data_IF_484522823282
#
_entry.id   IF_484522823282
#
_cell.length_a   1.000
_cell.length_b   1.000
_cell.length_c   1.000
_cell.angle_alpha   90.00
_cell.angle_beta   90.00
_cell.angle_gamma   90.00
#
_symmetry.space_group_name_H-M   'P 1'
#
loop_
_entity.id
_entity.type
_entity.pdbx_description
1 polymer ?
#
# COMPACT_ATOMS: atom_id res chain seq x y z
N UNK A 1 -43.57 -3.58 21.95
CA UNK A 1 -42.09 -2.72 21.56
C UNK A 1 -41.06 -3.33 21.66
N UNK A 2 -40.16 -3.50 20.81
CA UNK A 2 -38.76 -4.20 20.89
C UNK A 2 -37.93 -3.41 21.73
N UNK A 3 -37.48 -3.04 22.82
CA UNK A 3 -36.19 -2.73 22.95
C UNK A 3 -35.15 -3.08 22.28
N UNK A 4 -34.44 -1.79 21.47
CA UNK A 4 -33.28 -2.30 20.98
C UNK A 4 -32.81 -1.71 22.10
N UNK A 5 -31.17 -2.31 22.27
CA UNK A 5 -30.29 -2.19 23.02
C UNK A 5 -29.77 -0.78 22.90
N UNK A 6 -29.73 0.10 24.23
CA UNK A 6 -29.03 1.28 24.71
C UNK A 6 -27.82 1.37 23.59
N UNK A 7 -27.67 2.57 22.83
CA UNK A 7 -26.16 2.44 21.84
C UNK A 7 -25.27 2.28 22.55
N UNK A 8 -24.68 1.67 21.63
CA UNK A 8 -23.30 0.31 22.23
C UNK A 8 -22.44 1.68 21.45
N UNK A 9 -21.67 2.25 23.21
CA UNK A 9 -20.99 3.36 23.18
C UNK A 9 -19.99 3.47 22.19
N UNK A 10 -20.50 4.23 21.39
CA UNK A 10 -19.12 4.62 20.50
C UNK A 10 -17.95 5.61 21.14
N UNK A 11 -17.21 4.83 21.28
CA UNK A 11 -15.96 5.17 22.13
C UNK A 11 -15.52 6.57 21.02
N UNK A 12 -15.59 7.44 21.56
CA UNK A 12 -14.95 8.90 20.63
C UNK A 12 -13.44 8.89 20.68
N UNK A 13 -12.79 7.53 21.64
CA UNK A 13 -11.79 7.34 21.23
C UNK A 13 -10.35 6.66 20.33
N UNK A 14 -11.86 6.45 18.98
CA UNK A 14 -11.39 5.99 18.00
C UNK A 14 -11.30 7.42 16.46
N UNK A 15 -11.21 8.81 17.03
CA UNK A 15 -11.05 9.43 16.11
C UNK A 15 -9.18 10.15 16.40
N UNK A 16 -8.32 9.22 16.48
CA UNK A 16 -7.10 8.54 16.56
C UNK A 16 -6.92 9.64 14.89
N UNK A 17 -6.83 10.58 14.94
CA UNK A 17 -6.37 11.43 13.80
C UNK A 17 -5.51 10.42 12.83
N UNK A 18 -5.56 9.82 11.61
CA UNK A 18 -4.75 8.90 11.00
C UNK A 18 -3.80 9.48 10.34
N UNK A 19 -2.78 9.87 11.37
CA UNK A 19 -1.30 10.57 11.63
C UNK A 19 -0.98 10.12 9.96
N UNK A 20 -1.18 10.77 8.46
CA UNK A 20 -1.07 10.58 7.75
C UNK A 20 0.87 10.11 7.19
N UNK A 21 1.22 8.85 7.11
CA UNK A 21 2.32 7.81 6.81
C UNK A 21 2.90 8.92 5.94
N UNK A 22 3.92 9.60 6.99
CA UNK A 22 5.23 10.59 6.40
C UNK A 22 5.27 9.67 5.04
N UNK A 23 5.13 10.31 3.74
CA UNK A 23 5.92 9.77 2.48
C UNK A 23 6.85 9.47 2.49
N UNK A 24 7.43 8.29 2.25
CA UNK A 24 9.03 7.18 2.27
C UNK A 24 9.27 7.76 0.47
N UNK A 25 10.64 8.35 0.43
CA UNK A 25 10.90 8.19 -0.94
C UNK A 25 11.23 6.87 -1.51
N UNK A 26 11.07 6.91 -2.55
CA UNK A 26 11.32 5.31 -3.33
C UNK A 26 12.44 5.34 -3.63
N UNK A 27 13.62 4.54 -2.66
CA UNK A 27 15.22 4.28 -3.09
C UNK A 27 15.46 3.26 -4.64
N UNK A 28 16.31 3.47 -4.83
CA UNK A 28 16.47 2.78 -6.35
C UNK A 28 16.43 0.99 -6.22
N UNK A 29 16.92 0.24 -4.86
CA UNK A 29 16.50 -0.96 -4.56
C UNK A 29 15.27 -1.09 -4.75
N UNK A 30 14.21 -0.05 -4.28
CA UNK A 30 12.64 -0.96 -4.02
C UNK A 30 12.16 -0.54 -5.58
N UNK A 31 12.79 0.21 -6.52
CA UNK A 31 12.34 0.42 -7.58
C UNK A 31 12.58 -0.52 -8.89
N UNK A 32 13.77 -1.05 -8.55
CA UNK A 32 14.94 -2.07 -8.99
C UNK A 32 14.12 -3.53 -8.91
N UNK A 33 13.35 -3.43 -8.23
CA UNK A 33 12.69 -5.03 -7.17
C UNK A 33 11.30 -4.34 -7.39
N UNK A 34 11.07 -3.74 -7.77
CA UNK A 34 9.77 -3.14 -8.26
C UNK A 34 9.12 -3.73 -9.75
N UNK A 35 10.27 -3.27 -10.49
CA UNK A 35 10.62 -3.27 -12.13
C UNK A 35 10.49 -5.00 -12.07
N UNK A 36 11.72 -5.25 -11.63
CA UNK A 36 12.03 -7.17 -11.70
C UNK A 36 11.03 -8.03 -11.52
N UNK A 37 10.23 -7.61 -10.10
CA UNK A 37 8.41 -8.28 -10.08
C UNK A 37 7.27 -7.97 -10.68
N UNK A 38 7.44 -6.46 -11.35
CA UNK A 38 6.33 -6.30 -12.65
C UNK A 38 6.94 -7.70 -13.71
N UNK A 39 8.16 -7.58 -14.41
CA UNK A 39 8.73 -8.14 -15.38
C UNK A 39 8.26 -9.83 -15.16
N UNK A 40 8.74 -10.21 -13.63
CA UNK A 40 8.71 -11.44 -13.78
C UNK A 40 7.06 -12.19 -13.32
N UNK A 41 6.53 -10.99 -12.56
CA UNK A 41 5.23 -12.14 -12.27
C UNK A 41 3.59 -11.12 -13.13
N UNK A 42 4.01 -10.45 -14.00
CA UNK A 42 3.31 -9.20 -14.33
C UNK A 42 2.45 -8.11 -13.97
N UNK A 43 2.20 -7.12 -14.51
CA UNK A 43 1.41 -6.14 -14.00
C UNK A 43 -0.34 -6.82 -13.08
N UNK A 44 -0.32 -6.39 -12.28
CA UNK A 44 -1.63 -6.48 -11.27
C UNK A 44 -1.30 -7.47 -10.08
N UNK A 45 0.23 -8.22 -10.08
CA UNK A 45 0.23 -9.16 -8.61
C UNK A 45 1.04 -8.38 -7.56
N UNK A 46 0.90 -7.30 -7.21
CA UNK A 46 0.88 -6.03 -6.04
C UNK A 46 1.41 -7.28 -4.91
N UNK A 47 0.25 -7.78 -4.27
CA UNK A 47 0.35 -8.70 -3.49
C UNK A 47 1.28 -9.37 -3.28
N UNK A 48 1.34 -10.49 -4.29
CA UNK A 48 2.54 -10.99 -4.54
C UNK A 48 3.97 -10.97 -4.78
N UNK A 49 4.13 -9.56 -5.33
CA UNK A 49 5.62 -9.17 -5.36
C UNK A 49 5.75 -8.42 -3.56
N UNK A 50 4.42 -7.59 -3.38
CA UNK A 50 4.57 -6.90 -1.78
C UNK A 50 5.21 -8.47 -1.14
N UNK A 51 4.70 -9.83 -1.19
CA UNK A 51 4.85 -10.62 -0.35
C UNK A 51 6.17 -11.54 -0.47
N UNK A 52 6.72 -11.98 -1.65
CA UNK A 52 8.13 -12.19 -2.05
C UNK A 52 8.84 -11.49 -2.10
N UNK A 53 8.69 -9.69 -2.00
CA UNK A 53 10.16 -9.07 -1.55
C UNK A 53 9.63 -7.94 0.02
N UNK A 54 9.26 -8.69 0.84
CA UNK A 54 8.79 -8.35 1.89
C UNK A 54 9.69 -7.70 3.07
N UNK A 55 11.32 -7.66 2.51
CA UNK A 55 12.42 -7.63 3.13
C UNK A 55 12.73 -6.45 2.49
N UNK A 56 12.66 -5.54 1.52
CA UNK A 56 12.74 -4.40 0.48
C UNK A 56 11.87 -3.70 0.56
N UNK A 57 10.64 -4.27 0.70
CA UNK A 57 9.28 -3.44 0.84
C UNK A 57 8.79 -2.75 2.18
N UNK A 58 9.59 -2.29 2.85
CA UNK A 58 9.65 -2.45 4.63
C UNK A 58 8.47 -1.38 4.74
N UNK A 59 7.38 -0.98 5.00
CA UNK A 59 6.36 -0.64 5.28
C UNK A 59 6.03 0.27 4.62
N UNK A 60 6.25 -1.01 2.99
CA UNK A 60 5.44 -0.75 1.99
C UNK A 60 3.99 -1.52 1.93
N UNK A 61 2.91 -1.23 1.13
CA UNK A 61 1.46 -1.76 0.76
C UNK A 61 1.41 -2.55 -0.79
N UNK A 62 0.54 -2.88 -1.00
CA UNK A 62 0.24 -3.74 -2.42
C UNK A 62 -0.05 -2.29 -3.21
N UNK A 63 -1.06 -1.06 -2.86
CA UNK A 63 -1.53 -0.18 -3.44
C UNK A 63 -0.02 0.62 -3.23
N UNK A 64 0.62 1.04 -2.69
CA UNK A 64 2.16 1.99 -2.51
C UNK A 64 2.69 1.53 -4.07
N UNK A 65 2.73 -0.02 -4.26
CA UNK A 65 3.51 -0.34 -5.20
C UNK A 65 2.68 -0.35 -6.49
N UNK A 66 1.33 -0.54 -6.46
CA UNK A 66 0.50 -0.24 -7.51
C UNK A 66 0.64 1.08 -8.52
N UNK A 67 0.35 2.15 -6.74
CA UNK A 67 0.67 3.74 -7.46
C UNK A 67 2.13 4.11 -8.11
N UNK A 68 3.10 3.65 -7.21
CA UNK A 68 4.86 4.11 -7.79
C UNK A 68 4.74 3.08 -8.98
N UNK A 69 4.00 2.39 -9.70
CA UNK A 69 4.32 1.82 -11.17
C UNK A 69 3.80 2.43 -11.82
N UNK A 70 2.47 3.02 -12.10
CA UNK A 70 1.73 4.31 -12.24
C UNK A 70 2.53 5.55 -12.60
N UNK A 71 3.09 5.51 -11.84
CA UNK A 71 4.04 7.00 -11.68
C UNK A 71 5.23 6.90 -12.65
N UNK A 72 5.80 5.46 -12.45
CA UNK A 72 7.34 4.91 -13.61
C UNK A 72 6.67 4.55 -14.63
N UNK A 73 5.56 4.24 -14.68
CA UNK A 73 5.18 4.12 -16.36
C UNK A 73 4.53 5.63 -17.09
N UNK A 74 4.12 6.18 -16.34
CA UNK A 74 3.55 7.64 -16.65
C UNK A 74 5.09 8.48 -17.03
N UNK A 75 6.36 8.59 -16.61
CA UNK A 75 7.28 9.22 -16.76
C UNK A 75 8.15 9.14 -18.08
N UNK A 76 8.06 7.46 -18.16
CA UNK A 76 8.64 6.73 -18.92
C UNK A 76 8.71 6.72 -19.90
N UNK A 77 7.11 6.32 -20.22
CA UNK A 77 6.84 6.62 -21.85
C UNK A 77 6.97 5.03 -22.02
N UNK A 78 7.11 4.30 -21.35
CA UNK A 78 7.25 2.82 -22.00
C UNK A 78 5.74 1.95 -22.25
#
# INVERSE_FOLDING_TARGET
>A
MKKVSPLKEYDDSTNVIKKRRITKRWCQLEKETLLAGVNKFGEGNWTFILSTHKDVFKGRTSVDLKDKWRNMNLHTGI
#
